data_IF_327747996292
#
_entry.id   IF_327747996292
#
_cell.length_a   1.000
_cell.length_b   1.000
_cell.length_c   1.000
_cell.angle_alpha   90.00
_cell.angle_beta   90.00
_cell.angle_gamma   90.00
#
_symmetry.space_group_name_H-M   'P 1'
#
loop_
_entity.id
_entity.type
_entity.pdbx_description
1 polymer ?
#
# COMPACT_ATOMS: atom_id res chain seq x y z
N UNK A 1 -11.14 7.62 -6.25
CA UNK A 1 -10.09 7.89 -6.52
C UNK A 1 -9.52 6.60 -7.22
N UNK A 2 -10.85 5.53 -7.10
CA UNK A 2 -10.13 4.07 -7.37
C UNK A 2 -9.73 3.90 -9.22
N UNK A 3 -9.82 4.87 -10.28
CA UNK A 3 -9.37 4.99 -10.97
C UNK A 3 -7.78 5.29 -11.73
N UNK A 4 -7.27 6.50 -10.40
CA UNK A 4 -6.05 6.20 -10.85
C UNK A 4 -5.21 5.32 -10.06
N UNK A 5 -5.78 4.50 -8.87
CA UNK A 5 -5.34 3.74 -7.94
C UNK A 5 -5.49 2.67 -9.20
N UNK A 6 -5.65 2.29 -9.88
CA UNK A 6 -5.90 0.76 -10.69
C UNK A 6 -4.89 1.65 -12.10
N UNK A 7 -5.17 2.88 -12.73
CA UNK A 7 -3.96 2.83 -13.58
C UNK A 7 -2.27 2.72 -12.94
N UNK A 8 -2.07 3.30 -11.72
CA UNK A 8 -0.96 2.95 -11.07
C UNK A 8 -0.66 1.68 -10.53
N UNK A 9 -1.41 0.84 -10.38
CA UNK A 9 -1.61 -0.63 -10.17
C UNK A 9 -0.97 -1.14 -11.62
N UNK A 10 -1.79 -0.92 -12.69
CA UNK A 10 -1.35 -1.62 -13.88
C UNK A 10 0.26 -1.15 -14.55
N UNK A 11 0.56 -0.19 -14.37
CA UNK A 11 1.82 0.64 -14.14
C UNK A 11 3.02 -0.25 -13.36
N UNK A 12 2.52 -0.78 -12.20
CA UNK A 12 3.52 -1.31 -11.27
C UNK A 12 3.67 -2.85 -11.34
N UNK A 13 2.63 -3.27 -12.28
CA UNK A 13 2.05 -5.22 -12.23
C UNK A 13 3.13 -5.03 -13.86
N UNK A 14 3.04 -4.11 -14.80
CA UNK A 14 4.13 -4.15 -16.13
C UNK A 14 5.80 -4.25 -15.56
N UNK A 15 5.88 -4.14 -14.06
CA UNK A 15 7.15 -3.55 -13.56
C UNK A 15 8.03 -5.56 -13.62
N UNK A 16 8.95 -5.12 -14.24
CA UNK A 16 9.88 -7.09 -13.59
C UNK A 16 9.80 -7.14 -12.56
N UNK A 17 10.05 -6.91 -11.78
CA UNK A 17 10.64 -6.80 -10.13
C UNK A 17 8.79 -6.03 -9.67
N UNK A 18 8.95 -6.48 -8.84
CA UNK A 18 7.68 -5.78 -7.60
C UNK A 18 7.97 -6.15 -6.05
N UNK A 19 8.41 -4.78 -5.61
CA UNK A 19 8.46 -5.26 -4.25
C UNK A 19 7.28 -5.27 -3.24
N UNK A 20 6.72 -5.97 -1.97
CA UNK A 20 5.72 -6.13 -1.63
C UNK A 20 6.41 -6.12 -0.23
N UNK A 21 5.66 -5.30 0.44
CA UNK A 21 5.88 -5.25 2.44
C UNK A 21 4.17 -5.46 3.21
N UNK A 22 4.08 -6.03 4.44
CA UNK A 22 3.34 -6.01 5.44
C UNK A 22 3.86 -5.19 6.27
N UNK A 23 3.46 -4.06 6.50
CA UNK A 23 3.66 -3.29 7.38
C UNK A 23 2.92 -3.21 8.95
N UNK A 24 3.24 -3.32 10.08
CA UNK A 24 2.17 -3.22 11.48
C UNK A 24 2.11 -1.59 11.31
N UNK A 25 1.15 -1.34 11.73
CA UNK A 25 0.70 0.30 12.12
C UNK A 25 0.14 0.22 13.47
N UNK A 26 0.29 1.55 14.11
CA UNK A 26 -0.77 1.97 15.27
C UNK A 26 -1.66 2.63 15.25
N UNK A 27 -2.41 2.67 15.08
CA UNK A 27 -3.63 3.52 14.70
C UNK A 27 -4.08 3.90 15.75
N UNK A 28 -4.19 5.11 16.37
CA UNK A 28 -4.61 5.96 17.51
C UNK A 28 -6.09 6.16 17.77
N UNK A 29 -6.87 6.18 16.47
CA UNK A 29 -8.13 6.73 16.42
C UNK A 29 -8.97 6.05 15.29
N UNK A 30 -8.81 4.96 15.76
CA UNK A 30 -10.24 4.50 14.82
C UNK A 30 -11.11 3.97 15.73
N UNK A 31 -12.28 4.26 14.99
CA UNK A 31 -13.66 4.10 14.99
C UNK A 31 -14.02 2.56 15.63
N UNK A 32 -14.73 2.35 16.75
CA UNK A 32 -14.76 0.96 17.47
C UNK A 32 -13.75 0.17 17.78
N UNK A 33 -12.62 0.89 17.47
CA UNK A 33 -11.47 -0.65 17.93
C UNK A 33 -10.85 0.57 19.00
N UNK A 34 -10.01 -0.10 19.61
CA UNK A 34 -8.44 0.34 20.64
C UNK A 34 -7.74 0.78 20.07
N UNK A 35 -6.95 1.81 20.67
CA UNK A 35 -5.84 2.53 20.39
C UNK A 35 -4.49 1.92 20.36
N UNK A 36 -3.93 0.64 20.92
CA UNK A 36 -3.33 -0.27 21.26
C UNK A 36 -3.52 -1.69 20.28
N UNK A 37 -4.49 -1.60 19.34
CA UNK A 37 -4.50 -2.58 18.25
C UNK A 37 -3.97 -2.14 17.40
N UNK A 38 -3.15 -3.83 16.54
CA UNK A 38 -2.27 -3.56 15.72
C UNK A 38 -3.17 -3.35 14.43
N UNK A 39 -3.00 -2.33 13.39
CA UNK A 39 -3.75 -2.25 12.08
C UNK A 39 -2.64 -2.95 11.01
N UNK A 40 -2.83 -2.92 10.40
CA UNK A 40 -1.84 -3.31 8.72
C UNK A 40 -2.21 -2.71 7.59
N UNK A 41 -0.93 -2.47 7.19
CA UNK A 41 -0.45 -1.40 5.70
C UNK A 41 0.05 -2.52 4.49
N UNK A 42 -0.37 -2.97 3.41
CA UNK A 42 0.73 -3.51 2.62
C UNK A 42 0.85 -2.50 1.45
N UNK A 43 2.39 -2.30 1.62
CA UNK A 43 3.08 -1.29 0.96
C UNK A 43 3.64 -1.90 -0.49
N UNK A 44 3.54 -1.39 -1.43
CA UNK A 44 4.02 -2.26 -2.79
C UNK A 44 4.61 -1.01 -3.75
N UNK A 45 5.61 -1.40 -4.27
CA UNK A 45 6.86 -0.33 -5.09
C UNK A 45 7.16 -1.25 -6.60
N UNK A 46 7.30 -0.42 -7.45
CA UNK A 46 7.91 -1.34 -8.82
C UNK A 46 8.85 -0.98 -8.25
N UNK A 47 9.99 -2.15 -8.84
CA UNK A 47 11.72 -2.04 -9.06
C UNK A 47 12.11 -2.18 -10.42
N UNK A 48 13.17 -1.25 -10.52
CA UNK A 48 14.12 -1.30 -12.26
C UNK A 48 14.00 0.30 -12.57
N UNK A 49 13.83 0.21 -13.81
CA UNK A 49 14.12 1.59 -14.30
C UNK A 49 12.63 2.22 -14.73
N UNK A 50 12.03 3.30 -14.55
CA UNK A 50 10.88 3.77 -14.83
C UNK A 50 9.96 4.80 -13.92
N UNK A 51 9.54 5.33 -14.43
CA UNK A 51 8.29 6.08 -13.26
C UNK A 51 8.37 5.63 -12.07
N UNK A 52 8.46 6.23 -10.77
CA UNK A 52 8.11 5.47 -9.26
C UNK A 52 6.89 5.65 -9.13
N UNK A 53 5.97 4.18 -8.82
CA UNK A 53 4.78 3.62 -8.45
C UNK A 53 4.79 3.16 -7.03
N UNK A 54 4.65 4.28 -5.78
CA UNK A 54 3.91 3.39 -4.49
C UNK A 54 2.61 3.60 -4.21
N UNK A 55 2.28 2.05 -3.90
CA UNK A 55 0.90 2.28 -3.55
C UNK A 55 0.65 1.53 -1.99
N UNK A 56 -0.01 2.28 -1.19
CA UNK A 56 -0.48 2.12 0.16
C UNK A 56 -1.63 2.03 0.89
N UNK A 57 -1.98 0.33 0.44
CA UNK A 57 -3.23 -0.36 0.92
C UNK A 57 -3.26 -0.47 2.32
N UNK A 58 -4.19 0.32 3.11
CA UNK A 58 -4.46 -0.18 4.57
C UNK A 58 -5.81 -0.82 4.75
N UNK A 59 -6.15 -1.99 5.37
CA UNK A 59 -7.19 -2.46 5.68
C UNK A 59 -7.27 -2.32 7.07
N UNK A 60 -8.70 -1.62 7.49
CA UNK A 60 -8.49 -1.42 8.92
C UNK A 60 -9.78 -2.57 10.12
#
# INVERSE_FOLDING_TARGET
MQPLINLLRDHLLDSKVVFGDETVAQVLKEPGRAAQTRSYMWTQMNGGVGPPVRLFGYAP
#
